data_IF_466614312769
#
_entry.id   IF_466614312769
#
_cell.length_a   1.000
_cell.length_b   1.000
_cell.length_c   1.000
_cell.angle_alpha   90.00
_cell.angle_beta   90.00
_cell.angle_gamma   90.00
#
_symmetry.space_group_name_H-M   'P 1'
#
loop_
_entity.id
_entity.type
_entity.pdbx_description
1 polymer ?
#
# COMPACT_ATOMS: atom_id res chain seq x y z
N UNK A 1 -18.27 -25.15 0.09
CA UNK A 1 -17.97 -24.65 1.20
C UNK A 1 -16.72 -24.26 1.38
N UNK A 2 -16.41 -22.89 2.00
CA UNK A 2 -14.87 -21.82 1.28
C UNK A 2 -14.38 -23.06 2.42
N UNK A 3 -12.97 -22.89 1.92
CA UNK A 3 -11.86 -23.44 2.31
C UNK A 3 -11.50 -22.50 3.73
N UNK A 4 -12.08 -21.42 4.18
CA UNK A 4 -12.25 -20.43 4.88
C UNK A 4 -11.97 -20.52 6.10
N UNK A 5 -11.98 -21.80 6.48
CA UNK A 5 -11.73 -21.88 8.44
C UNK A 5 -10.18 -22.14 8.12
N UNK A 6 -9.62 -23.02 7.31
CA UNK A 6 -8.13 -22.69 7.02
C UNK A 6 -7.23 -21.41 7.03
N UNK A 7 -7.69 -20.30 6.24
CA UNK A 7 -7.51 -18.83 6.04
C UNK A 7 -8.00 -18.77 7.07
N UNK A 8 -8.89 -18.53 7.78
CA UNK A 8 -8.76 -17.89 9.09
C UNK A 8 -7.56 -18.05 10.24
N UNK A 9 -7.68 -19.78 10.53
CA UNK A 9 -7.20 -20.27 11.49
C UNK A 9 -5.86 -20.77 11.50
N UNK A 10 -5.62 -20.66 10.50
CA UNK A 10 -3.82 -20.91 9.83
C UNK A 10 -2.94 -20.32 9.26
N UNK A 11 -3.73 -19.58 8.28
CA UNK A 11 -2.94 -18.49 7.69
C UNK A 11 -2.71 -17.25 8.39
N UNK A 12 -4.27 -16.58 9.11
CA UNK A 12 -4.44 -15.01 9.60
C UNK A 12 -4.23 -14.92 10.97
N UNK A 13 -4.80 -16.68 11.48
CA UNK A 13 -4.48 -16.14 13.26
C UNK A 13 -3.52 -16.44 13.91
N UNK A 14 -2.49 -16.76 12.97
CA UNK A 14 -0.94 -16.23 13.51
C UNK A 14 -0.40 -15.28 13.02
N UNK A 15 -0.58 -14.84 12.39
CA UNK A 15 -0.25 -13.58 11.58
C UNK A 15 -1.01 -12.52 12.54
N UNK A 16 -2.40 -12.72 13.28
CA UNK A 16 -3.07 -11.75 14.62
C UNK A 16 -2.47 -12.02 15.87
N UNK A 17 -1.95 -13.68 15.91
CA UNK A 17 -1.92 -13.77 17.46
C UNK A 17 0.19 -13.95 17.70
N UNK A 18 0.52 -13.48 17.08
CA UNK A 18 1.96 -13.22 17.10
C UNK A 18 2.67 -11.58 17.59
N UNK A 19 3.02 -11.92 19.59
CA UNK A 19 3.08 -10.33 19.71
C UNK A 19 4.54 -9.75 19.72
N UNK A 20 5.41 -10.84 19.03
CA UNK A 20 6.91 -10.75 18.58
C UNK A 20 7.19 -9.84 17.27
N UNK A 21 5.78 -9.84 16.06
CA UNK A 21 6.25 -9.55 14.95
C UNK A 21 7.07 -8.04 14.70
N UNK A 22 8.06 -7.94 14.51
CA UNK A 22 9.27 -7.13 13.95
C UNK A 22 9.22 -6.92 12.79
N UNK A 23 8.04 -7.63 11.77
CA UNK A 23 8.05 -7.55 10.45
C UNK A 23 6.44 -7.20 9.80
N UNK A 24 6.31 -6.52 9.81
CA UNK A 24 5.04 -6.02 8.89
C UNK A 24 4.99 -6.44 7.64
N UNK A 25 5.44 -7.78 7.23
CA UNK A 25 5.04 -8.60 6.01
C UNK A 25 4.86 -9.46 6.35
N UNK A 26 4.09 -11.01 5.88
CA UNK A 26 3.72 -12.33 6.18
C UNK A 26 3.96 -13.10 5.24
N UNK A 27 4.71 -14.15 4.36
CA UNK A 27 4.05 -15.02 3.34
C UNK A 27 3.54 -16.31 4.01
N UNK A 28 2.53 -17.27 3.63
CA UNK A 28 2.26 -18.43 4.37
C UNK A 28 1.43 -19.45 3.37
N UNK A 29 1.57 -20.71 3.22
CA UNK A 29 1.03 -21.50 2.03
C UNK A 29 0.68 -22.33 3.65
N UNK A 30 -0.34 -22.88 3.19
CA UNK A 30 -1.17 -23.82 3.94
C UNK A 30 -2.32 -24.64 2.83
N UNK A 31 -1.90 -25.83 3.04
CA UNK A 31 -2.71 -26.91 2.78
C UNK A 31 -1.95 -28.56 2.34
N UNK A 32 -2.85 -29.22 1.09
CA UNK A 32 -2.00 -30.54 0.24
C UNK A 32 -2.24 -30.55 -0.97
N UNK A 33 -1.33 -30.16 -1.99
CA UNK A 33 -1.42 -30.48 -3.17
C UNK A 33 -2.89 -31.21 -3.29
N UNK A 34 -3.87 -30.68 -4.62
CA UNK A 34 -3.26 -28.97 -5.19
C UNK A 34 -3.95 -27.95 -4.39
N UNK A 35 -4.41 -28.36 -3.33
CA UNK A 35 -5.39 -27.41 -2.86
C UNK A 35 -4.46 -26.40 -1.36
N UNK A 36 -3.42 -26.48 -2.25
CA UNK A 36 -2.17 -25.10 -1.19
C UNK A 36 -3.03 -24.12 -1.59
N UNK A 37 -2.96 -22.88 -0.87
CA UNK A 37 -3.56 -21.86 -0.55
C UNK A 37 -2.20 -20.70 -0.12
N UNK A 38 -1.88 -19.90 -0.55
CA UNK A 38 -0.62 -19.12 -0.61
C UNK A 38 -1.45 -17.95 0.17
N UNK A 39 -0.83 -16.93 1.44
CA UNK A 39 -1.53 -15.39 1.64
C UNK A 39 -0.48 -14.70 2.13
N UNK A 40 -0.64 -13.29 1.79
CA UNK A 40 0.81 -12.33 2.26
C UNK A 40 -0.01 -11.18 2.80
N UNK A 41 0.17 -10.56 3.75
CA UNK A 41 -0.38 -9.56 4.62
C UNK A 41 1.27 -8.63 4.64
N UNK A 42 0.16 -7.26 4.21
CA UNK A 42 1.65 -6.06 4.30
C UNK A 42 0.99 -5.22 5.27
N UNK A 43 1.56 -4.24 6.62
CA UNK A 43 1.15 -3.21 6.89
C UNK A 43 2.07 -2.05 6.36
N UNK A 44 1.64 -1.48 6.66
CA UNK A 44 2.24 0.57 6.14
C UNK A 44 3.33 0.85 7.03
N UNK A 45 4.43 1.09 6.43
CA UNK A 45 5.92 0.73 7.32
C UNK A 45 5.75 1.52 8.85
N UNK A 46 4.94 3.10 8.83
CA UNK A 46 4.71 3.86 9.46
C UNK A 46 3.50 3.19 10.87
N UNK A 47 2.75 2.53 10.69
CA UNK A 47 1.86 2.27 11.22
C UNK A 47 2.15 1.46 12.88
N UNK A 48 1.57 1.85 13.89
CA UNK A 48 1.78 0.86 15.08
C UNK A 48 1.13 -0.57 14.83
N UNK A 49 1.84 -1.45 15.91
CA UNK A 49 0.97 -2.25 15.83
C UNK A 49 -0.17 -2.82 15.84
N UNK A 50 -0.85 -2.54 16.96
CA UNK A 50 -2.14 -1.94 17.33
C UNK A 50 -3.23 -1.49 15.87
N UNK A 51 -2.89 -1.03 15.26
CA UNK A 51 -3.41 -0.32 13.94
C UNK A 51 -3.22 -1.05 13.38
N UNK A 52 -2.13 -1.85 13.22
CA UNK A 52 -1.85 -2.58 11.71
C UNK A 52 -3.22 -4.13 12.26
N UNK A 53 -2.92 -4.62 13.02
CA UNK A 53 -3.50 -5.75 13.87
C UNK A 53 -4.89 -5.46 13.50
N UNK A 54 -5.68 -4.56 13.70
CA UNK A 54 -6.99 -4.03 13.82
C UNK A 54 -6.89 -4.03 11.87
N UNK A 55 -6.55 -3.02 11.10
CA UNK A 55 -6.45 -3.21 9.93
C UNK A 55 -6.62 -4.92 9.33
N UNK A 56 -5.77 -5.42 9.61
CA UNK A 56 -5.28 -7.20 9.30
C UNK A 56 -6.58 -7.67 9.31
N UNK A 57 -7.16 -7.51 10.83
CA UNK A 57 -8.84 -8.14 11.13
C UNK A 57 -9.57 -7.88 10.15
N UNK A 58 -9.86 -6.74 10.08
CA UNK A 58 -10.71 -5.94 9.52
C UNK A 58 -10.74 -6.73 7.61
N UNK A 59 -10.04 -6.06 7.24
CA UNK A 59 -9.43 -6.83 6.06
C UNK A 59 -9.44 -8.06 5.63
N UNK A 60 -9.03 -9.07 6.45
CA UNK A 60 -9.34 -10.40 6.51
C UNK A 60 -10.92 -10.90 6.39
N UNK A 61 -11.39 -10.25 7.51
CA UNK A 61 -13.26 -10.19 7.68
C UNK A 61 -13.72 -10.39 6.03
N UNK A 62 -13.42 -8.48 5.45
CA UNK A 62 -13.90 -8.20 4.38
C UNK A 62 -13.75 -9.21 3.70
N UNK A 63 -12.59 -9.54 2.95
CA UNK A 63 -12.06 -10.64 1.78
C UNK A 63 -13.23 -12.22 1.87
N UNK A 64 -13.14 -12.29 3.61
CA UNK A 64 -13.93 -13.79 3.61
C UNK A 64 -15.55 -13.25 3.32
N UNK A 65 -16.01 -12.39 3.74
CA UNK A 65 -17.43 -11.84 3.69
C UNK A 65 -17.47 -12.30 1.67
N UNK A 66 -16.94 -11.72 1.16
CA UNK A 66 -16.84 -11.50 -0.51
C UNK A 66 -16.62 -13.30 -1.00
N UNK A 67 -15.75 -14.03 -0.49
CA UNK A 67 -15.13 -15.43 -1.03
C UNK A 67 -15.62 -15.99 -2.59
N UNK A 68 -15.48 -15.24 -3.40
CA UNK A 68 -16.14 -15.17 -4.86
C UNK A 68 -14.90 -16.00 -6.05
N UNK A 69 -13.61 -16.02 -5.74
CA UNK A 69 -12.40 -16.16 -6.25
C UNK A 69 -11.58 -17.15 -5.72
N UNK A 70 -10.34 -17.47 -6.36
CA UNK A 70 -9.18 -18.68 -5.94
C UNK A 70 -8.00 -17.46 -5.52
N UNK A 71 -8.02 -16.23 -6.55
CA UNK A 71 -7.27 -15.30 -6.01
C UNK A 71 -7.89 -13.43 -5.88
N UNK A 72 -7.67 -13.28 -5.06
CA UNK A 72 -8.37 -11.75 -3.98
C UNK A 72 -7.07 -11.17 -3.02
N UNK A 73 -6.90 -9.74 -3.36
CA UNK A 73 -6.66 -9.03 -2.54
C UNK A 73 -7.21 -7.78 -2.07
N UNK A 74 -6.53 -7.13 -1.29
CA UNK A 74 -7.68 -5.53 -0.83
C UNK A 74 -6.86 -5.26 0.04
N UNK A 75 -6.64 -3.25 -0.44
CA UNK A 75 -5.69 -2.62 0.20
C UNK A 75 -6.72 -1.57 0.49
N UNK A 76 -6.24 -1.32 2.08
CA UNK A 76 -6.71 -0.66 3.29
C UNK A 76 -5.61 0.42 3.52
N UNK A 77 -6.17 1.80 3.97
CA UNK A 77 -5.34 2.89 4.11
C UNK A 77 -3.81 2.33 4.72
N UNK A 78 -4.02 1.65 6.15
CA UNK A 78 -2.74 0.84 6.93
C UNK A 78 -2.30 -0.33 6.42
N UNK A 79 -3.06 -1.11 6.01
CA UNK A 79 -2.30 -2.37 5.35
C UNK A 79 -3.03 -3.12 3.85
N UNK A 80 -2.45 -4.36 3.18
CA UNK A 80 -3.04 -5.07 2.30
C UNK A 80 -3.37 -6.61 2.77
N UNK A 81 -4.12 -6.90 2.25
CA UNK A 81 -4.08 -8.62 2.23
C UNK A 81 -4.06 -9.17 0.70
N UNK A 82 -3.40 -10.52 0.45
CA UNK A 82 -3.81 -10.96 -0.48
C UNK A 82 -3.61 -12.30 -0.21
N UNK A 83 -4.84 -13.10 -1.31
CA UNK A 83 -3.88 -15.15 -1.14
C UNK A 83 -4.77 -15.34 -2.47
N UNK A 84 -3.96 -16.29 -2.95
CA UNK A 84 -4.10 -17.19 -4.06
C UNK A 84 -3.90 -18.98 -3.45
N UNK A 85 -4.48 -19.36 -4.60
CA UNK A 85 -4.48 -21.06 -4.68
C UNK A 85 -3.23 -21.75 -5.41
N UNK A 86 -2.33 -20.36 -6.13
CA UNK A 86 -1.17 -20.68 -7.26
C UNK A 86 0.16 -20.10 -5.90
N UNK A 87 0.93 -20.12 -6.41
CA UNK A 87 2.35 -19.32 -5.54
C UNK A 87 2.69 -17.82 -5.85
N UNK A 88 2.20 -17.18 -4.55
CA UNK A 88 2.20 -15.50 -4.55
C UNK A 88 3.88 -15.13 -5.62
N UNK A 89 4.90 -16.13 -5.19
CA UNK A 89 6.08 -15.11 -5.87
C UNK A 89 5.89 -15.40 -7.65
N UNK A 90 5.09 -16.48 -8.06
CA UNK A 90 5.46 -16.86 -8.86
C UNK A 90 3.81 -15.99 -9.85
N UNK A 91 3.88 -15.00 -8.92
CA UNK A 91 2.21 -13.81 -9.51
C UNK A 91 2.94 -12.59 -9.47
N UNK A 92 4.26 -12.56 -8.97
CA UNK A 92 5.33 -11.29 -9.26
C UNK A 92 4.72 -10.18 -10.59
N UNK A 93 3.95 -10.66 -11.27
CA UNK A 93 4.21 -10.06 -12.74
C UNK A 93 2.91 -8.74 -11.90
N UNK A 94 3.77 -7.06 -12.44
CA UNK A 94 3.15 -5.89 -12.29
C UNK A 94 1.38 -5.69 -12.52
N UNK A 95 0.57 -5.55 -11.79
CA UNK A 95 -0.95 -5.46 -12.14
C UNK A 95 -1.33 -4.35 -11.29
N UNK A 96 -1.02 -3.10 -11.87
CA UNK A 96 -0.93 -1.75 -11.41
C UNK A 96 -2.93 -1.89 -11.35
N UNK A 97 -3.41 -1.67 -10.43
CA UNK A 97 -5.15 -0.90 -9.78
C UNK A 97 -4.90 0.34 -9.02
N UNK A 98 -5.60 1.50 -9.57
CA UNK A 98 -6.04 2.89 -9.48
C UNK A 98 -7.08 2.98 -8.56
N UNK A 99 -7.53 2.93 -7.39
CA UNK A 99 -9.27 2.93 -6.50
C UNK A 99 -10.05 4.53 -7.30
N UNK A 100 -10.57 4.31 -7.94
CA UNK A 100 -11.75 5.18 -7.96
C UNK A 100 -11.76 6.34 -7.41
N UNK A 101 -11.34 6.12 -5.94
CA UNK A 101 -11.79 7.29 -5.40
C UNK A 101 -10.42 8.31 -5.62
N UNK A 102 -9.50 7.99 -6.34
CA UNK A 102 -8.34 8.83 -6.92
C UNK A 102 -9.03 9.52 -7.80
N UNK A 103 -10.06 9.67 -8.20
CA UNK A 103 -10.65 10.13 -9.47
C UNK A 103 -11.05 11.45 -8.78
N UNK A 104 -11.71 11.55 -8.01
CA UNK A 104 -12.64 12.39 -7.57
C UNK A 104 -11.95 13.54 -6.98
N UNK A 105 -10.50 13.45 -6.68
CA UNK A 105 -9.53 14.73 -6.08
C UNK A 105 -9.42 15.75 -6.67
N UNK A 106 -9.49 17.16 -6.34
CA UNK A 106 -8.90 18.18 -6.98
C UNK A 106 -8.17 18.14 -7.92
N UNK A 107 -8.38 18.59 -8.82
CA UNK A 107 -7.09 19.02 -9.79
C UNK A 107 -6.30 20.06 -9.27
N UNK A 108 -5.38 20.11 -9.40
CA UNK A 108 -3.97 21.14 -9.13
C UNK A 108 -4.18 22.10 -11.09
N UNK A 109 -3.81 23.30 -10.51
CA UNK A 109 -3.79 24.40 -11.67
C UNK A 109 -2.57 24.41 -12.38
N UNK A 110 -1.57 24.03 -11.79
CA UNK A 110 -0.04 23.89 -12.66
C UNK A 110 0.05 22.16 -13.18
N UNK A 111 -0.14 21.92 -14.18
CA UNK A 111 -0.13 19.98 -13.89
C UNK A 111 1.23 19.86 -14.20
N UNK A 112 1.95 20.45 -14.85
CA UNK A 112 3.33 20.55 -15.44
C UNK A 112 4.15 20.21 -14.45
N UNK A 113 4.18 21.32 -13.94
CA UNK A 113 5.30 21.82 -12.99
C UNK A 113 5.10 20.92 -11.89
N UNK A 114 3.71 20.38 -11.12
CA UNK A 114 3.52 20.03 -9.99
C UNK A 114 3.81 18.56 -10.42
N UNK A 115 3.67 17.89 -11.40
CA UNK A 115 3.97 16.72 -11.92
C UNK A 115 5.42 15.99 -12.05
N UNK A 116 6.50 17.44 -12.73
CA UNK A 116 7.87 17.31 -11.81
C UNK A 116 8.37 16.80 -10.67
N UNK A 117 8.15 17.82 -9.90
CA UNK A 117 7.96 18.15 -8.31
C UNK A 117 7.81 16.58 -7.55
N UNK A 118 6.35 15.99 -7.84
CA UNK A 118 6.25 14.94 -7.60
C UNK A 118 6.69 13.65 -7.77
N UNK A 119 7.21 13.65 -9.67
CA UNK A 119 8.30 12.50 -9.72
C UNK A 119 9.93 12.47 -9.22
N UNK A 120 10.18 13.58 -8.94
CA UNK A 120 11.12 14.23 -8.14
C UNK A 120 10.93 13.13 -6.92
N UNK A 121 10.04 13.44 -6.43
CA UNK A 121 9.38 12.96 -5.05
C UNK A 121 9.54 11.46 -4.75
N UNK A 122 8.28 11.23 -5.64
CA UNK A 122 8.54 9.53 -5.89
C UNK A 122 9.86 8.83 -6.42
N UNK A 123 10.15 9.10 -7.16
CA UNK A 123 11.79 8.34 -7.81
C UNK A 123 12.66 8.23 -6.17
N UNK A 124 12.71 9.86 -5.59
CA UNK A 124 13.19 9.40 -4.50
C UNK A 124 12.79 8.49 -3.64
N UNK A 125 11.77 8.77 -3.01
CA UNK A 125 11.07 7.73 -2.21
C UNK A 125 11.04 6.25 -2.63
N UNK A 126 11.15 5.79 -4.31
CA UNK A 126 10.95 4.22 -4.39
C UNK A 126 12.46 3.91 -4.18
N UNK A 127 13.36 4.43 -4.37
CA UNK A 127 14.81 4.63 -4.20
C UNK A 127 15.08 3.88 -2.84
N UNK A 128 14.81 4.57 -1.65
CA UNK A 128 14.82 4.69 -0.49
C UNK A 128 14.49 3.51 0.33
N UNK A 129 13.00 3.39 -0.41
CA UNK A 129 12.16 2.15 0.28
C UNK A 129 12.53 0.77 -0.87
N UNK A 130 13.01 0.82 -1.61
CA UNK A 130 13.77 -0.46 -2.42
C UNK A 130 15.11 -0.84 -2.04
N UNK A 131 16.17 -0.12 -1.73
CA UNK A 131 17.43 -0.16 -0.81
C UNK A 131 17.42 -0.10 0.34
N UNK A 132 16.71 0.04 1.37
CA UNK A 132 16.59 0.23 2.78
C UNK A 132 15.42 -0.67 3.44
N UNK A 133 16.04 -2.41 3.52
CA UNK A 133 15.23 -3.02 3.92
C UNK A 133 15.18 -2.67 5.56
N UNK A 134 16.14 -2.49 6.38
CA UNK A 134 16.09 -2.08 7.86
C UNK A 134 14.86 -0.74 8.11
N UNK A 135 14.19 -0.33 7.26
CA UNK A 135 13.10 0.36 6.72
C UNK A 135 12.15 -0.50 6.48
N UNK A 136 11.68 -1.46 5.87
CA UNK A 136 10.92 -2.66 6.13
C UNK A 136 10.45 -2.37 4.42
N UNK A 137 11.06 -2.21 3.70
CA UNK A 137 11.46 -1.83 2.44
C UNK A 137 10.24 -0.22 2.12
N UNK A 138 9.97 0.33 2.94
CA UNK A 138 9.24 1.70 2.89
C UNK A 138 9.64 3.03 2.97
N UNK A 139 9.39 3.89 2.77
CA UNK A 139 9.88 5.63 2.78
C UNK A 139 8.52 6.39 2.28
N UNK A 140 8.97 7.56 3.21
CA UNK A 140 8.25 8.51 3.54
C UNK A 140 8.91 9.69 3.04
N UNK A 141 8.14 10.63 2.57
CA UNK A 141 8.45 12.06 2.35
C UNK A 141 7.74 13.22 2.08
N UNK A 142 8.48 14.71 1.76
CA UNK A 142 8.10 15.77 1.32
C UNK A 142 8.51 16.42 0.40
N UNK A 143 7.85 17.41 -0.18
CA UNK A 143 8.75 18.29 -1.20
C UNK A 143 7.65 19.84 -1.36
N UNK A 144 8.70 20.78 -1.47
CA UNK A 144 7.93 21.83 -1.36
C UNK A 144 7.43 22.30 -2.54
N UNK A 145 6.20 22.03 -3.27
CA UNK A 145 5.48 22.45 -4.51
C UNK A 145 6.00 24.07 -4.54
N UNK A 146 4.98 25.04 -3.74
CA UNK A 146 4.84 26.33 -3.66
C UNK A 146 5.06 27.13 -2.23
N UNK A 147 4.86 28.49 -1.84
CA UNK A 147 5.19 28.67 -0.90
C UNK A 147 3.62 28.27 0.37
N UNK A 148 2.31 27.61 -0.20
CA UNK A 148 1.16 27.07 0.91
C UNK A 148 0.98 25.83 -0.10
N UNK A 149 1.50 25.23 -0.11
CA UNK A 149 1.34 24.02 -0.96
C UNK A 149 2.87 22.67 -0.54
N UNK A 150 2.50 21.77 -0.13
CA UNK A 150 3.53 20.57 -0.03
C UNK A 150 3.06 19.18 -0.22
N UNK A 151 3.48 18.90 -1.34
CA UNK A 151 3.53 17.53 -1.74
C UNK A 151 3.88 16.24 -1.15
N UNK A 152 3.17 15.67 0.17
CA UNK A 152 3.55 14.59 1.14
C UNK A 152 3.31 12.88 -0.07
N UNK A 153 4.36 12.27 -0.23
CA UNK A 153 4.22 10.55 -0.31
C UNK A 153 4.80 9.46 0.46
N UNK A 154 4.33 8.53 -0.34
CA UNK A 154 5.03 7.09 0.92
C UNK A 154 5.15 6.22 -0.94
N UNK A 155 6.52 5.50 -0.63
CA UNK A 155 6.47 4.04 -1.61
C UNK A 155 6.72 3.17 -0.39
N UNK A 156 6.09 2.04 -1.37
CA UNK A 156 6.88 0.34 -0.26
C UNK A 156 6.40 -0.27 -1.21
N UNK A 157 7.30 -1.60 -1.27
CA UNK A 157 7.61 -2.81 -1.26
C UNK A 157 6.54 -3.71 -0.41
N UNK A 158 6.12 -4.74 -0.87
CA UNK A 158 6.38 -6.47 0.03
C UNK A 158 8.00 -6.36 -0.08
N UNK A 159 8.30 -7.37 1.18
CA UNK A 159 9.19 -7.91 1.79
C UNK A 159 9.85 -9.23 1.34
N UNK A 160 8.93 -9.83 0.16
CA UNK A 160 9.32 -10.99 -0.23
C UNK A 160 10.24 -10.91 -1.39
N UNK A 161 10.24 -9.96 -2.27
CA UNK A 161 10.97 -9.31 -3.35
C UNK A 161 12.07 -9.38 -3.30
N UNK A 162 12.82 -8.71 -3.99
CA UNK A 162 14.57 -8.58 -4.25
C UNK A 162 14.38 -7.22 -4.51
N UNK A 163 15.55 -6.46 -4.37
CA UNK A 163 15.87 -5.16 -4.60
C UNK A 163 15.36 -4.70 -5.81
N UNK A 164 15.84 -4.86 -7.03
CA UNK A 164 15.74 -4.98 -8.35
C UNK A 164 14.14 -4.92 -8.62
N UNK A 165 13.61 -6.09 -8.16
CA UNK A 165 12.34 -6.22 -8.34
C UNK A 165 11.48 -5.23 -7.83
N UNK A 166 12.03 -4.62 -6.43
CA UNK A 166 10.88 -3.62 -6.19
C UNK A 166 11.32 -2.71 -6.55
N UNK A 167 12.32 -1.74 -7.15
CA UNK A 167 12.44 -0.30 -7.97
C UNK A 167 12.00 -0.94 -9.18
N UNK A 168 11.80 -1.94 -10.29
CA UNK A 168 11.15 -2.19 -11.02
C UNK A 168 9.30 -2.08 -10.85
N UNK A 169 8.82 -2.60 -9.53
CA UNK A 169 7.43 -2.33 -9.58
C UNK A 169 7.05 -1.10 -8.91
N UNK A 170 8.01 0.06 -8.53
CA UNK A 170 7.97 1.13 -8.12
C UNK A 170 7.64 2.04 -9.68
N UNK A 171 8.86 1.69 -10.12
CA UNK A 171 8.88 2.40 -11.73
C UNK A 171 7.66 2.20 -12.21
N UNK A 172 7.41 1.00 -12.64
CA UNK A 172 5.57 0.87 -13.39
C UNK A 172 4.48 1.47 -12.37
N UNK A 173 4.20 1.47 -10.79
CA UNK A 173 3.54 2.19 -10.58
C UNK A 173 3.75 3.59 -10.53
N UNK A 174 4.58 4.33 -10.60
CA UNK A 174 5.10 5.65 -11.32
C UNK A 174 4.36 5.92 -12.31
N UNK A 175 4.28 5.15 -13.98
CA UNK A 175 3.88 5.45 -14.78
C UNK A 175 2.57 5.33 -15.05
N UNK A 176 2.07 4.36 -14.18
CA UNK A 176 0.47 4.59 -13.69
C UNK A 176 -0.06 5.63 -13.07
N UNK A 177 0.64 6.23 -12.07
CA UNK A 177 0.64 7.54 -11.12
C UNK A 177 0.61 8.60 -12.08
N UNK A 178 1.17 8.82 -13.29
CA UNK A 178 1.64 9.65 -14.14
C UNK A 178 -0.20 9.66 -14.69
N UNK A 179 -0.62 8.37 -15.26
CA UNK A 179 -1.24 8.23 -16.36
C UNK A 179 -3.10 8.59 -15.78
N UNK A 180 -2.78 8.03 -14.19
CA UNK A 180 -4.28 8.27 -13.53
C UNK A 180 -4.42 9.92 -13.04
N UNK A 181 -3.41 9.69 -12.16
CA UNK A 181 -3.69 10.79 -11.22
C UNK A 181 -2.28 12.45 -11.05
N UNK A 182 -1.79 12.60 -12.37
CA UNK A 182 -0.67 13.67 -12.38
C UNK A 182 -1.13 15.01 -12.35
N UNK A 183 -2.62 15.02 -12.66
CA UNK A 183 -3.49 16.49 -12.59
C UNK A 183 -4.45 16.53 -11.25
N UNK A 184 -4.21 15.61 -10.43
CA UNK A 184 -4.93 15.66 -8.95
C UNK A 184 -4.03 15.74 -8.23
N UNK A 185 -4.45 16.55 -7.04
CA UNK A 185 -4.37 16.56 -5.29
C UNK A 185 -4.01 15.82 -4.70
N UNK A 186 -3.78 14.44 -5.31
CA UNK A 186 -3.50 13.13 -4.85
C UNK A 186 -4.03 11.99 -5.67
N UNK A 187 -2.93 10.70 -5.57
CA UNK A 187 -2.97 9.56 -5.93
C UNK A 187 -2.33 8.45 -5.37
N UNK A 188 -3.29 7.30 -5.49
CA UNK A 188 -2.96 5.74 -4.96
C UNK A 188 -3.07 5.24 -6.19
N UNK A 189 -1.87 4.14 -6.19
CA UNK A 189 -1.05 3.05 -7.08
C UNK A 189 -0.93 2.03 -6.47
N UNK A 190 -1.81 1.02 -6.48
CA UNK A 190 -1.78 -0.55 -5.62
C UNK A 190 -1.41 -1.54 -6.64
N UNK A 191 -0.37 -2.92 -6.31
CA UNK A 191 -0.05 -3.37 -6.85
C UNK A 191 0.06 -5.00 -5.53
N UNK A 192 0.31 -5.71 -6.40
CA UNK A 192 0.66 -7.37 -6.00
C UNK A 192 1.78 -6.78 -5.00
N UNK A 193 2.85 -6.15 -5.34
CA UNK A 193 3.66 -6.35 -5.08
C UNK A 193 4.48 -4.97 -4.15
N UNK A 194 4.15 -4.04 -4.64
CA UNK A 194 4.28 -2.37 -4.43
C UNK A 194 2.97 -1.30 -4.51
N UNK A 195 3.03 -0.42 -3.75
CA UNK A 195 2.18 0.29 -3.68
C UNK A 195 3.14 2.00 -3.86
N UNK A 196 2.34 3.30 -3.78
CA UNK A 196 3.06 4.28 -4.72
C UNK A 196 1.51 5.24 -3.69
N UNK A 197 1.89 6.69 -3.06
CA UNK A 197 0.44 7.20 -2.71
C UNK A 197 1.44 8.93 -2.59
N UNK A 198 0.38 9.21 -3.10
CA UNK A 198 0.77 11.23 -2.74
C UNK A 198 -0.73 11.83 -1.98
N UNK A 199 -0.27 12.95 -1.55
CA UNK A 199 -1.67 13.65 -1.31
C UNK A 199 -0.77 15.51 -1.00
N UNK A 200 -1.39 16.05 -1.84
CA UNK A 200 -1.33 17.46 -1.53
C UNK A 200 -1.81 18.39 -1.08
N UNK A 201 -1.07 18.98 -0.18
CA UNK A 201 -1.97 19.94 1.19
C UNK A 201 -1.46 20.77 1.02
N UNK A 202 -2.68 22.34 0.62
CA UNK A 202 -2.17 23.35 1.52
C UNK A 202 -2.45 24.10 2.36
N UNK A 203 -1.96 24.95 2.69
CA UNK A 203 -1.46 25.59 4.23
C UNK A 203 -2.42 25.81 4.91
N UNK A 204 -3.69 26.20 4.10
CA UNK A 204 -5.08 26.95 4.31
C UNK A 204 -6.02 25.79 4.57
N UNK A 205 -5.90 24.44 3.82
CA UNK A 205 -6.45 23.73 5.04
C UNK A 205 -5.88 22.84 5.53
N UNK A 206 -4.52 22.83 5.95
CA UNK A 206 -4.23 22.70 7.60
C UNK A 206 -4.51 23.66 8.30
N UNK A 207 -4.76 24.69 7.98
CA UNK A 207 -5.67 25.86 9.24
C UNK A 207 -6.56 25.28 9.31
N UNK A 208 -7.66 25.08 8.48
CA UNK A 208 -8.90 24.63 8.84
C UNK A 208 -8.73 23.11 9.61
N UNK A 209 -8.25 22.96 9.33
CA UNK A 209 -7.71 21.14 10.15
C UNK A 209 -7.60 21.27 11.68
N UNK A 210 -6.37 22.32 11.99
CA UNK A 210 -6.61 22.99 13.25
C UNK A 210 -7.24 24.01 13.83
N UNK A 211 -8.14 24.51 13.08
CA UNK A 211 -9.37 25.42 13.82
C UNK A 211 -10.52 24.21 14.22
N UNK A 212 -10.75 23.26 13.66
CA UNK A 212 -11.57 21.99 14.03
C UNK A 212 -10.93 21.23 15.04
N UNK A 213 -9.82 21.70 15.87
CA UNK A 213 -9.71 20.46 17.71
C UNK A 213 -10.30 21.40 18.64
N UNK A 214 -11.38 20.87 18.79
CA UNK A 214 -12.00 21.63 19.95
C UNK A 214 -10.93 21.66 20.88
N UNK A 215 -10.37 22.69 21.89
CA UNK A 215 -9.62 22.55 22.55
C UNK A 215 -10.50 21.91 23.99
N UNK A 216 -9.72 20.79 24.40
CA UNK A 216 -10.34 19.93 25.22
C UNK A 216 -8.89 20.47 26.50
#
# INVERSE_FOLDING_TARGET
>A
MCFLIVLLSTIFAPVVADPLYTACSTEYASGIFPDIVSGQALCRGDVNSSACQTCLREASQKLLEECKSKDAAIWYEACQIRYSFQNLTSLNVYAGKYPVLESQKKSVSDTVHFYDYLKLLMDNLSIDAALNRSKLMFATGEIKFSRNETIYGHAQCTRDIREDECQECLSFALLDLKGCCSSKQGGIVVSGSCNLRFESVQILQRLKSLDSIPNS
#
